data_IF_685848986598
#
_entry.id   IF_685848986598
#
_cell.length_a   1.000
_cell.length_b   1.000
_cell.length_c   1.000
_cell.angle_alpha   90.00
_cell.angle_beta   90.00
_cell.angle_gamma   90.00
#
_symmetry.space_group_name_H-M   'P 1'
#
loop_
_entity.id
_entity.type
_entity.pdbx_description
1 polymer ?
#
# COMPACT_ATOMS: atom_id res chain seq x y z
N UNK A 1 -7.98 -13.70 -4.42
CA UNK A 1 -7.95 -13.09 -2.56
C UNK A 1 -9.15 -13.54 -1.89
N UNK A 2 -9.45 -14.01 -0.52
CA UNK A 2 -10.93 -14.54 -0.09
C UNK A 2 -11.43 -12.96 0.12
N UNK A 3 -12.59 -12.37 0.24
CA UNK A 3 -13.18 -11.67 1.24
C UNK A 3 -12.79 -10.69 2.01
N UNK A 4 -12.15 -11.53 3.25
CA UNK A 4 -11.49 -11.15 4.41
C UNK A 4 -10.06 -10.52 3.58
N UNK A 5 -9.64 -10.64 2.90
CA UNK A 5 -8.15 -10.25 2.60
C UNK A 5 -8.35 -9.38 1.39
N UNK A 6 -9.32 -9.26 0.81
CA UNK A 6 -9.70 -8.09 0.12
C UNK A 6 -10.20 -6.56 0.58
N UNK A 7 -10.22 -6.83 1.85
CA UNK A 7 -11.12 -6.15 2.89
C UNK A 7 -9.77 -5.50 3.08
N UNK A 8 -8.98 -6.31 3.98
CA UNK A 8 -7.76 -5.55 4.47
C UNK A 8 -6.71 -4.79 3.64
N UNK A 9 -6.74 -5.57 2.29
CA UNK A 9 -5.85 -4.52 0.89
C UNK A 9 -6.69 -3.27 1.08
N UNK A 10 -7.85 -3.48 0.99
CA UNK A 10 -8.67 -1.93 1.00
C UNK A 10 -8.32 -1.03 1.89
N UNK A 11 -8.05 -1.33 3.15
CA UNK A 11 -7.73 -0.89 4.11
C UNK A 11 -6.31 -0.76 4.36
N UNK A 12 -5.50 -1.59 3.72
CA UNK A 12 -4.05 -0.93 3.69
C UNK A 12 -3.58 0.19 2.57
N UNK A 13 -4.83 0.29 1.58
CA UNK A 13 -4.47 0.95 0.53
C UNK A 13 -4.98 2.32 1.06
N UNK A 14 -5.73 2.58 1.94
CA UNK A 14 -6.45 3.92 2.42
C UNK A 14 -4.75 4.35 3.81
N UNK A 15 -4.66 3.47 4.54
CA UNK A 15 -3.70 3.77 5.55
C UNK A 15 -2.62 3.91 4.95
N UNK A 16 -1.71 3.34 3.95
CA UNK A 16 -0.51 3.42 3.36
C UNK A 16 -0.38 4.52 1.96
N UNK A 17 -1.69 4.76 1.30
CA UNK A 17 -1.32 5.94 0.73
C UNK A 17 -2.01 7.08 0.75
N UNK A 18 -3.34 7.38 1.64
CA UNK A 18 -4.24 8.45 1.86
C UNK A 18 -4.06 8.93 3.29
N UNK A 19 -4.37 7.94 4.39
CA UNK A 19 -4.32 8.61 5.78
C UNK A 19 -3.67 7.75 6.71
N UNK A 20 -2.70 7.70 7.01
CA UNK A 20 -1.32 7.15 8.06
C UNK A 20 -1.76 7.38 9.44
N UNK A 21 -2.41 8.67 9.32
CA UNK A 21 -2.90 9.15 10.61
C UNK A 21 -4.32 8.79 10.99
N UNK A 22 -4.91 8.09 10.49
CA UNK A 22 -6.24 7.52 11.11
C UNK A 22 -5.69 6.51 11.73
N UNK A 23 -4.66 5.61 11.98
CA UNK A 23 -4.29 4.77 12.67
C UNK A 23 -2.58 5.10 13.68
N UNK A 24 -2.42 6.07 13.71
CA UNK A 24 -1.31 7.21 13.90
C UNK A 24 -0.09 6.38 13.25
N UNK A 25 0.02 6.00 12.08
CA UNK A 25 1.43 5.52 11.93
C UNK A 25 1.78 7.16 10.87
N UNK A 26 3.08 7.05 10.71
CA UNK A 26 3.67 7.44 9.69
C UNK A 26 4.50 7.13 8.90
N UNK A 27 4.52 7.72 7.34
CA UNK A 27 5.33 6.99 6.95
C UNK A 27 6.72 7.81 6.75
N UNK A 28 7.51 7.15 6.04
CA UNK A 28 8.67 7.80 5.42
C UNK A 28 8.51 8.41 4.19
N UNK A 29 9.93 9.35 3.74
CA UNK A 29 9.81 10.11 2.44
C UNK A 29 9.26 9.48 1.32
N UNK A 30 9.90 8.17 1.56
CA UNK A 30 9.50 7.19 0.54
C UNK A 30 8.38 5.71 0.56
N UNK A 31 7.62 6.47 1.89
CA UNK A 31 6.12 6.09 1.98
C UNK A 31 6.67 4.71 2.81
N UNK A 32 7.90 4.27 3.48
CA UNK A 32 7.85 3.12 4.43
C UNK A 32 7.46 3.47 5.53
N UNK A 33 6.84 2.25 6.29
CA UNK A 33 7.10 2.26 7.71
C UNK A 33 7.15 0.60 7.93
N UNK A 34 7.67 0.79 9.32
CA UNK A 34 7.95 -0.48 10.27
C UNK A 34 6.91 -1.72 9.89
N UNK A 35 6.61 -3.02 9.74
CA UNK A 35 5.73 -3.88 9.73
C UNK A 35 5.06 -3.87 10.81
N UNK A 36 6.19 -3.89 12.16
CA UNK A 36 5.63 -3.98 13.36
C UNK A 36 4.57 -3.09 13.76
N UNK A 37 5.00 -1.77 13.90
CA UNK A 37 4.12 -0.54 14.21
C UNK A 37 2.76 -0.26 13.20
N UNK A 38 3.00 -0.97 12.17
CA UNK A 38 1.33 -0.78 11.16
C UNK A 38 0.83 -2.02 12.19
N UNK A 39 1.30 -3.52 12.64
CA UNK A 39 0.97 -4.32 13.11
C UNK A 39 0.05 -3.92 14.34
N UNK A 40 1.05 -3.00 15.26
CA UNK A 40 0.67 -2.58 16.62
C UNK A 40 -0.77 -1.84 16.24
N UNK A 41 -0.60 -0.73 15.23
CA UNK A 41 -1.20 0.76 15.52
C UNK A 41 -2.68 -0.11 14.76
N UNK A 42 -2.69 -0.98 13.92
CA UNK A 42 -3.72 -1.88 13.30
C UNK A 42 -4.70 -2.88 14.80
N UNK A 43 -3.64 -3.13 15.55
CA UNK A 43 -4.20 -4.16 16.38
C UNK A 43 -4.93 -2.70 17.45
N UNK A 44 -4.62 -1.90 18.16
CA UNK A 44 -5.09 -0.86 18.69
C UNK A 44 -6.66 -0.03 18.08
N UNK A 45 -6.29 -0.05 16.85
CA UNK A 45 -7.40 0.48 15.84
C UNK A 45 -8.62 -0.72 15.72
N UNK A 46 -8.12 -1.26 16.58
CA UNK A 46 -9.54 -2.72 16.49
C UNK A 46 -9.79 -3.48 15.48
N UNK A 47 -8.33 -3.62 14.45
CA UNK A 47 -8.14 -3.83 13.26
C UNK A 47 -6.96 -4.64 12.94
N UNK A 48 -6.90 -5.65 14.13
CA UNK A 48 -5.70 -6.62 14.22
C UNK A 48 -5.78 -7.43 13.01
N UNK A 49 -4.58 -7.48 12.00
CA UNK A 49 -4.00 -8.05 11.40
C UNK A 49 -2.78 -9.02 11.63
N UNK A 50 -2.59 -10.65 11.07
CA UNK A 50 -1.87 -11.06 11.54
C UNK A 50 -0.67 -10.84 10.17
N UNK A 51 0.53 -11.48 10.76
CA UNK A 51 1.62 -10.93 9.50
C UNK A 51 1.79 -12.23 8.14
N UNK A 52 0.95 -13.05 8.70
CA UNK A 52 0.42 -14.02 7.76
C UNK A 52 -0.47 -13.35 6.80
N UNK A 53 -1.23 -13.09 7.16
CA UNK A 53 -2.77 -12.08 6.61
C UNK A 53 -1.77 -10.94 5.93
N UNK A 54 -1.04 -10.33 6.72
CA UNK A 54 -0.11 -9.45 5.75
C UNK A 54 0.39 -9.75 4.19
N UNK A 55 1.51 -10.87 4.57
CA UNK A 55 2.12 -11.49 3.71
C UNK A 55 1.42 -11.89 2.46
N UNK A 56 -0.22 -12.80 2.78
CA UNK A 56 -0.60 -13.18 2.27
C UNK A 56 -1.78 -11.75 1.26
N UNK A 57 -2.00 -10.85 1.78
CA UNK A 57 -2.30 -9.71 1.18
C UNK A 57 -0.65 -9.38 -0.21
N UNK A 58 0.59 -8.97 0.30
CA UNK A 58 1.12 -8.84 -0.49
C UNK A 58 1.62 -9.63 -1.56
N UNK A 59 1.18 -10.53 -1.35
CA UNK A 59 1.80 -11.82 -2.39
C UNK A 59 0.84 -11.84 -3.49
N UNK A 60 -0.82 -11.58 -3.16
CA UNK A 60 -1.96 -11.71 -3.62
C UNK A 60 -2.51 -11.35 -4.45
N UNK A 61 -1.71 -10.21 -4.62
CA UNK A 61 -2.39 -9.10 -5.41
C UNK A 61 -1.85 -9.03 -6.71
N UNK A 62 -2.50 -9.02 -7.63
CA UNK A 62 -2.38 -9.21 -9.04
C UNK A 62 -2.00 -7.77 -9.17
N UNK A 63 -1.80 -7.02 -8.50
CA UNK A 63 -1.30 -5.40 -9.41
C UNK A 63 -0.12 -4.90 -8.60
N UNK A 64 0.64 -6.05 -8.15
CA UNK A 64 1.67 -5.83 -6.69
C UNK A 64 1.55 -4.03 -6.01
N UNK A 65 0.32 -3.90 -5.43
CA UNK A 65 -0.16 -2.42 -4.66
C UNK A 65 0.89 -2.23 -3.44
N UNK A 66 1.48 -3.37 -2.56
CA UNK A 66 2.36 -3.16 -1.76
C UNK A 66 3.82 -3.85 -1.94
N UNK A 67 4.52 -3.43 -1.26
CA UNK A 67 6.04 -4.08 -1.13
C UNK A 67 6.44 -4.36 0.57
N UNK A 68 6.82 -5.37 0.37
CA UNK A 68 8.23 -5.36 1.55
C UNK A 68 9.37 -5.06 1.31
N UNK A 69 10.10 -4.38 2.09
CA UNK A 69 11.84 -4.38 2.19
C UNK A 69 12.31 -6.03 1.94
N UNK A 70 13.34 -5.94 1.51
CA UNK A 70 14.60 -6.67 1.06
C UNK A 70 14.28 -7.87 2.77
N UNK A 71 14.48 -7.17 3.71
CA UNK A 71 14.55 -7.81 5.37
C UNK A 71 12.67 -8.25 5.54
N UNK A 72 12.08 -7.56 4.92
CA UNK A 72 10.49 -8.14 5.54
C UNK A 72 10.49 -6.70 6.39
N UNK A 73 11.44 -6.02 7.24
CA UNK A 73 10.98 -5.19 7.92
C UNK A 73 10.11 -4.32 8.22
N UNK A 74 10.15 -3.48 6.63
CA UNK A 74 9.11 -2.73 6.78
C UNK A 74 8.26 -2.41 5.48
N UNK A 75 7.37 -2.16 5.16
CA UNK A 75 5.86 -2.33 4.27
C UNK A 75 5.53 -1.12 3.55
N UNK A 76 5.25 -0.76 2.09
CA UNK A 76 4.73 0.78 1.57
C UNK A 76 3.83 0.09 0.26
N UNK A 77 3.37 0.84 0.03
CA UNK A 77 2.62 0.72 -1.25
C UNK A 77 3.46 1.57 -2.24
N UNK A 78 3.45 0.88 -3.94
CA UNK A 78 3.82 1.04 -4.52
C UNK A 78 3.34 2.03 -5.80
N UNK A 79 2.32 2.57 -5.38
CA UNK A 79 1.60 3.27 -6.13
C UNK A 79 0.58 4.09 -5.52
N UNK A 80 0.23 5.35 -5.66
CA UNK A 80 -1.24 5.52 -5.83
C UNK A 80 -1.39 6.60 -4.22
N UNK A 81 -0.17 7.32 -4.01
CA UNK A 81 -0.47 7.94 -3.02
C UNK A 81 -1.13 9.48 -3.26
N UNK A 82 -1.33 9.60 -2.25
CA UNK A 82 -2.36 11.21 -2.33
C UNK A 82 -1.05 12.22 -1.30
N UNK A 83 -0.51 11.18 -0.76
CA UNK A 83 0.89 12.25 0.16
C UNK A 83 1.69 12.56 0.02
N UNK A 84 2.77 13.44 0.08
CA UNK A 84 3.86 13.67 -1.37
C UNK A 84 5.13 13.04 -0.71
N UNK A 85 4.75 11.59 -1.24
CA UNK A 85 5.75 10.07 -1.42
C UNK A 85 6.59 10.20 -2.44
N UNK A 86 8.33 10.14 -2.66
CA UNK A 86 9.36 10.18 -3.63
C UNK A 86 9.49 8.64 -3.50
N UNK A 87 9.23 7.27 -4.52
CA UNK A 87 8.98 6.48 -4.60
C UNK A 87 10.83 6.06 -4.45
N UNK A 88 11.40 7.04 -5.00
CA UNK A 88 13.02 7.12 -6.07
C UNK A 88 13.13 5.73 -7.22
N UNK A 89 11.88 6.45 -7.76
CA UNK A 89 11.91 5.28 -9.68
C UNK A 89 12.52 5.86 -10.16
N UNK A 90 13.61 5.16 -11.21
CA UNK A 90 14.07 5.46 -11.84
C UNK A 90 13.37 5.57 -13.33
N UNK A 91 13.63 6.91 -13.87
CA UNK A 91 12.68 7.04 -15.14
C UNK A 91 12.91 5.72 -15.98
N UNK A 92 11.83 5.65 -16.86
CA UNK A 92 12.16 4.50 -18.35
C UNK A 92 11.64 4.84 -19.46
N UNK A 93 12.27 4.54 -20.41
CA UNK A 93 11.30 4.90 -21.45
C UNK A 93 10.06 4.25 -21.62
N UNK A 94 8.94 4.20 -21.65
CA UNK A 94 7.60 3.89 -21.86
C UNK A 94 7.43 2.85 -22.81
N UNK A 95 6.66 2.51 -23.50
CA UNK A 95 6.03 1.59 -24.74
C UNK A 95 5.35 2.54 -25.61
N UNK A 96 5.85 2.81 -26.75
CA UNK A 96 4.70 3.23 -27.73
C UNK A 96 3.29 3.42 -26.91
N UNK A 97 2.57 3.08 -26.64
CA UNK A 97 1.33 3.18 -26.55
C UNK A 97 0.96 2.65 -25.15
N UNK A 98 0.33 3.44 -24.05
CA UNK A 98 -0.30 4.02 -22.98
C UNK A 98 -1.63 3.90 -22.55
N UNK A 99 -2.61 3.36 -22.53
CA UNK A 99 -3.91 3.69 -22.08
C UNK A 99 -4.30 4.44 -20.35
N UNK A 100 -5.11 5.13 -20.43
CA UNK A 100 -6.02 5.55 -19.59
C UNK A 100 -7.15 5.58 -19.30
N UNK A 101 -8.34 5.12 -18.87
CA UNK A 101 -9.34 4.37 -18.53
C UNK A 101 -10.17 5.24 -17.63
N UNK A 102 -11.10 6.36 -18.69
CA UNK A 102 -11.75 7.33 -17.79
C UNK A 102 -13.09 7.27 -18.10
N UNK A 103 -14.00 7.92 -17.74
CA UNK A 103 -15.73 8.22 -17.10
C UNK A 103 -16.11 8.74 -18.61
N UNK A 104 -16.75 8.67 -19.21
CA UNK A 104 -17.56 9.78 -20.16
C UNK A 104 -17.77 11.25 -19.88
N UNK A 105 -17.71 11.79 -18.58
CA UNK A 105 -17.99 12.67 -18.40
C UNK A 105 -16.67 13.76 -18.02
N UNK A 106 -15.85 13.15 -18.32
CA UNK A 106 -13.86 13.44 -18.73
C UNK A 106 -13.54 13.07 -19.88
N UNK A 107 -14.25 12.88 -20.51
CA UNK A 107 -13.73 13.17 -22.21
C UNK A 107 -14.03 14.49 -23.08
#
# INVERSE_FOLDING_TARGET
>A
MTDALVAISKFLSLVLRHRPDVIGIELDAEGWVSVEDLLAACAQHGRAISREQLAAVVRTNDKQRFAFSADGSRIRANQGHSLPIDLGLVPVEPPELLYHGTVPRFL
#
